data_IF_111306527568
#
_entry.id   IF_111306527568
#
_cell.length_a   1.000
_cell.length_b   1.000
_cell.length_c   1.000
_cell.angle_alpha   90.00
_cell.angle_beta   90.00
_cell.angle_gamma   90.00
#
_symmetry.space_group_name_H-M   'P 1'
#
loop_
_entity.id
_entity.type
_entity.pdbx_description
1 polymer ?
#
# COMPACT_ATOMS: atom_id res chain seq x y z
N UNK A 1 -7.50 28.46 -4.09
CA UNK A 1 -6.24 28.04 -5.08
C UNK A 1 -5.82 26.62 -4.77
N UNK A 2 -6.14 25.05 -4.90
CA UNK A 2 -5.55 24.16 -4.54
C UNK A 2 -4.07 23.92 -5.27
N UNK A 3 -3.18 23.93 -4.29
CA UNK A 3 -1.65 23.68 -4.82
C UNK A 3 -2.16 22.27 -5.70
N UNK A 4 -1.91 22.39 -6.94
CA UNK A 4 -1.96 20.98 -7.57
C UNK A 4 -0.76 19.96 -6.60
N UNK A 5 -1.08 18.69 -6.66
CA UNK A 5 -0.39 18.04 -6.58
C UNK A 5 0.99 17.51 -7.15
N UNK A 6 2.26 17.41 -6.33
CA UNK A 6 3.59 17.49 -7.51
C UNK A 6 3.03 16.57 -8.53
N UNK A 7 2.97 16.86 -9.29
CA UNK A 7 3.05 16.52 -10.26
C UNK A 7 4.27 16.08 -11.64
N UNK A 8 4.55 15.25 -11.96
CA UNK A 8 5.14 14.68 -13.34
C UNK A 8 5.93 16.47 -13.11
N UNK A 9 7.33 16.50 -12.87
CA UNK A 9 7.77 17.17 -12.60
C UNK A 9 8.93 17.56 -14.00
N UNK A 10 8.81 16.96 -15.30
CA UNK A 10 9.01 17.28 -16.35
C UNK A 10 7.61 17.15 -17.93
N UNK A 11 7.66 18.04 -18.82
CA UNK A 11 7.14 17.18 -19.51
C UNK A 11 7.98 16.30 -20.30
N UNK A 12 6.98 15.53 -20.60
CA UNK A 12 7.45 14.06 -21.20
C UNK A 12 7.49 14.58 -22.77
N UNK A 13 8.85 14.20 -23.32
CA UNK A 13 9.40 14.09 -24.49
C UNK A 13 8.78 12.88 -25.13
N UNK A 14 7.29 12.70 -25.73
CA UNK A 14 7.21 11.11 -25.95
C UNK A 14 5.85 11.44 -27.38
N UNK A 15 6.28 11.92 -28.64
CA UNK A 15 5.97 11.70 -29.42
C UNK A 15 6.18 11.10 -30.41
N UNK A 16 6.41 9.51 -30.34
CA UNK A 16 7.03 9.38 -31.59
C UNK A 16 5.86 9.18 -32.74
N UNK A 17 5.88 9.94 -33.55
CA UNK A 17 5.23 9.66 -35.16
C UNK A 17 5.60 8.77 -36.21
N UNK A 18 5.05 7.71 -36.53
CA UNK A 18 5.29 7.36 -37.82
C UNK A 18 4.42 8.43 -38.81
N UNK A 19 5.39 8.83 -39.56
CA UNK A 19 4.56 9.45 -41.33
C UNK A 19 5.75 10.85 -41.06
N UNK A 20 5.54 12.07 -41.56
CA UNK A 20 5.78 13.23 -41.70
C UNK A 20 4.80 14.44 -40.73
N UNK A 21 3.80 13.94 -40.30
CA UNK A 21 3.69 14.56 -39.00
C UNK A 21 2.16 14.75 -38.93
N UNK A 22 1.66 14.82 -40.28
CA UNK A 22 0.33 15.26 -41.17
C UNK A 22 -0.77 14.32 -40.64
N UNK A 23 -0.50 13.36 -40.69
CA UNK A 23 -1.73 12.09 -40.73
C UNK A 23 -1.12 10.77 -40.02
N UNK A 24 0.07 10.57 -39.43
CA UNK A 24 0.66 10.08 -38.63
C UNK A 24 -0.33 9.37 -37.47
N UNK A 25 -0.47 8.29 -37.29
CA UNK A 25 -1.03 7.81 -35.01
C UNK A 25 0.85 7.92 -34.82
N UNK A 26 0.65 9.15 -33.98
CA UNK A 26 1.76 9.13 -32.70
C UNK A 26 1.63 8.11 -32.01
N UNK A 27 2.26 7.55 -31.40
CA UNK A 27 2.61 6.36 -30.32
C UNK A 27 3.36 7.07 -29.03
N UNK A 28 2.53 7.42 -27.82
CA UNK A 28 3.87 7.86 -27.00
C UNK A 28 4.07 6.30 -26.46
N UNK A 29 5.28 6.38 -26.84
CA UNK A 29 6.22 5.14 -26.26
C UNK A 29 7.18 5.69 -25.09
N UNK A 30 6.34 5.35 -24.35
CA UNK A 30 7.06 5.06 -23.06
C UNK A 30 8.60 4.02 -23.10
N UNK A 31 8.98 4.48 -23.88
CA UNK A 31 10.01 3.97 -24.32
C UNK A 31 11.21 4.20 -23.10
N UNK A 32 11.22 3.63 -21.64
CA UNK A 32 11.94 3.16 -20.74
C UNK A 32 13.17 2.37 -21.29
N UNK A 33 14.03 3.28 -22.15
CA UNK A 33 15.48 2.51 -21.44
C UNK A 33 15.37 2.72 -20.43
N UNK A 34 15.57 1.47 -19.87
CA UNK A 34 16.54 1.72 -18.84
C UNK A 34 16.08 2.13 -17.06
N UNK A 35 14.67 2.66 -17.23
CA UNK A 35 14.26 3.06 -15.57
C UNK A 35 12.77 2.54 -15.57
N UNK A 36 12.06 1.92 -14.85
CA UNK A 36 10.66 1.88 -14.63
C UNK A 36 10.64 3.24 -14.28
N UNK A 37 9.59 3.80 -15.12
CA UNK A 37 8.80 5.41 -14.75
C UNK A 37 7.97 4.75 -14.21
N UNK A 38 8.12 5.13 -12.56
CA UNK A 38 7.44 5.19 -12.07
C UNK A 38 6.13 6.19 -12.12
N UNK A 39 4.93 6.38 -12.04
CA UNK A 39 3.89 6.95 -12.24
C UNK A 39 3.90 7.59 -10.73
N UNK A 40 4.20 8.36 -10.07
CA UNK A 40 3.51 8.68 -8.95
C UNK A 40 2.80 9.85 -9.13
N UNK A 41 1.60 9.48 -9.00
CA UNK A 41 0.46 10.42 -8.80
C UNK A 41 -0.75 9.72 -7.63
N UNK A 42 -1.18 10.47 -7.05
CA UNK A 42 -2.72 10.36 -6.78
C UNK A 42 -3.60 9.22 -7.24
N UNK A 43 -4.49 8.25 -6.50
CA UNK A 43 -5.84 7.56 -7.71
C UNK A 43 -6.32 9.07 -7.78
N UNK A 44 -6.86 8.61 -9.06
CA UNK A 44 -8.17 9.90 -9.63
C UNK A 44 -8.09 9.75 -10.98
N UNK A 45 -8.76 10.85 -11.42
CA UNK A 45 -8.73 11.34 -12.67
C UNK A 45 -8.48 12.11 -13.04
N UNK A 46 -7.41 12.57 -14.21
CA UNK A 46 -6.39 13.77 -15.10
C UNK A 46 -7.21 13.95 -15.98
N UNK A 47 -6.52 15.32 -16.93
CA UNK A 47 -6.78 16.08 -17.84
C UNK A 47 -5.67 15.68 -18.64
N UNK A 48 -5.36 14.96 -19.75
CA UNK A 48 -4.03 15.25 -20.43
C UNK A 48 -4.40 16.67 -21.24
N UNK A 49 -3.44 17.62 -21.24
CA UNK A 49 -2.78 18.55 -22.03
C UNK A 49 -2.12 18.53 -22.80
N UNK A 50 -1.96 18.98 -24.30
CA UNK A 50 -0.78 19.00 -25.03
C UNK A 50 -0.28 20.45 -25.41
N UNK A 51 0.96 20.40 -25.64
CA UNK A 51 1.36 21.44 -26.01
C UNK A 51 2.47 21.32 -27.62
N UNK A 52 2.48 21.98 -28.07
CA UNK A 52 2.97 22.11 -29.68
C UNK A 52 4.52 22.65 -29.74
N UNK A 53 5.52 22.06 -29.58
CA UNK A 53 6.71 22.18 -29.36
C UNK A 53 7.54 22.94 -30.27
N UNK A 54 6.41 23.19 -31.72
CA UNK A 54 7.41 24.19 -32.22
C UNK A 54 6.91 25.21 -32.29
N UNK A 55 5.59 25.79 -31.92
CA UNK A 55 4.95 27.40 -31.17
C UNK A 55 4.55 27.36 -30.35
N UNK A 56 5.64 26.84 -28.91
CA UNK A 56 5.91 27.07 -27.42
C UNK A 56 7.08 26.33 -26.83
N UNK A 57 6.91 26.88 -25.74
CA UNK A 57 8.49 26.09 -24.89
C UNK A 57 7.87 24.76 -24.31
N UNK A 58 6.74 24.71 -24.37
CA UNK A 58 6.01 23.19 -23.36
C UNK A 58 6.76 23.33 -21.92
N UNK A 59 7.52 24.03 -21.12
CA UNK A 59 8.02 24.53 -19.86
C UNK A 59 6.94 24.37 -18.87
N UNK A 60 6.11 24.96 -18.74
CA UNK A 60 5.32 25.53 -17.76
C UNK A 60 3.54 24.86 -18.28
N UNK A 61 2.80 24.22 -17.28
CA UNK A 61 1.28 24.09 -17.50
C UNK A 61 0.96 24.82 -18.15
N UNK A 62 1.07 25.93 -17.91
CA UNK A 62 0.14 27.69 -18.60
C UNK A 62 0.54 27.11 -20.66
N UNK A 63 1.46 26.74 -20.89
CA UNK A 63 1.75 26.09 -22.42
C UNK A 63 1.01 24.94 -22.79
N UNK A 64 0.51 24.22 -21.85
CA UNK A 64 -0.19 22.93 -22.50
C UNK A 64 -2.12 23.15 -22.34
N UNK A 65 -2.32 23.70 -23.89
CA UNK A 65 -3.62 24.48 -23.69
C UNK A 65 -4.50 23.41 -24.78
N UNK A 66 -4.49 22.63 -25.05
CA UNK A 66 -5.21 21.29 -25.73
C UNK A 66 -5.49 20.19 -24.98
N UNK A 67 -6.29 20.57 -24.28
CA UNK A 67 -7.28 19.51 -24.11
C UNK A 67 -7.57 17.89 -24.71
N UNK A 68 -6.50 16.97 -24.79
CA UNK A 68 -6.56 15.74 -25.37
C UNK A 68 -7.38 14.41 -25.12
N UNK A 69 -7.83 14.29 -23.73
CA UNK A 69 -8.87 13.83 -22.86
C UNK A 69 -8.61 13.41 -21.89
N UNK A 70 -9.02 12.57 -20.93
CA UNK A 70 -8.66 11.52 -20.05
C UNK A 70 -7.89 10.71 -19.16
N UNK A 71 -6.63 10.89 -18.18
CA UNK A 71 -6.39 9.75 -17.63
C UNK A 71 -6.92 9.67 -16.86
N UNK A 72 -7.14 7.97 -16.41
CA UNK A 72 -7.12 7.48 -14.95
C UNK A 72 -5.97 6.88 -13.89
N UNK A 73 -5.97 7.29 -13.12
CA UNK A 73 -4.76 6.70 -12.25
C UNK A 73 -5.35 5.56 -11.33
N UNK A 74 -5.32 4.62 -11.26
CA UNK A 74 -6.05 3.56 -10.89
C UNK A 74 -5.43 2.86 -10.05
N UNK A 75 -5.91 2.28 -8.85
CA UNK A 75 -5.00 1.75 -7.40
C UNK A 75 -5.56 1.76 -6.10
N UNK A 76 -5.33 1.78 -4.99
CA UNK A 76 -5.86 2.08 -3.89
C UNK A 76 -5.34 3.63 -3.36
N UNK A 77 -5.49 3.66 -2.96
CA UNK A 77 -4.81 5.26 -2.21
C UNK A 77 -4.96 5.49 -0.96
N UNK A 78 -3.14 5.82 -1.16
CA UNK A 78 -2.34 5.46 -0.43
C UNK A 78 -2.04 6.34 1.08
N UNK A 79 -3.18 7.13 1.46
CA UNK A 79 -3.15 7.87 3.34
C UNK A 79 -4.33 6.73 3.96
N UNK A 80 -4.65 5.65 3.95
CA UNK A 80 -5.69 4.73 4.94
C UNK A 80 -4.61 4.30 5.87
N UNK A 81 -5.41 3.85 7.22
CA UNK A 81 -4.79 3.32 8.28
C UNK A 81 -5.90 2.08 8.86
N UNK A 82 -5.33 1.00 8.70
CA UNK A 82 -5.80 -0.17 9.58
C UNK A 82 -5.25 -1.04 10.93
N UNK A 83 -6.18 -1.84 11.35
CA UNK A 83 -5.64 -2.29 12.58
C UNK A 83 -5.70 -4.05 12.41
N UNK A 84 -4.78 -4.41 13.16
CA UNK A 84 -5.05 -6.16 13.08
C UNK A 84 -5.02 -6.02 14.23
N UNK A 85 -4.44 -7.53 14.36
CA UNK A 85 -4.21 -7.64 16.29
C UNK A 85 -3.73 -9.60 16.12
N UNK A 86 -2.58 -10.23 16.56
CA UNK A 86 -2.37 -10.84 16.87
C UNK A 86 -3.04 -12.28 17.25
N UNK A 87 -2.72 -13.24 16.60
CA UNK A 87 -3.65 -14.32 17.51
C UNK A 87 -5.25 -14.49 16.30
N UNK A 88 -5.44 -13.32 15.99
CA UNK A 88 -6.87 -13.14 14.95
C UNK A 88 -6.82 -13.10 13.40
N UNK A 89 -7.59 -13.43 12.65
CA UNK A 89 -7.62 -13.36 11.32
C UNK A 89 -7.65 -11.43 10.77
N UNK A 90 -6.85 -11.08 10.36
CA UNK A 90 -7.13 -9.86 9.83
C UNK A 90 -8.18 -9.59 8.58
N UNK A 91 -8.94 -8.94 8.87
CA UNK A 91 -9.65 -8.37 7.40
C UNK A 91 -9.97 -6.88 7.54
N UNK A 92 -9.35 -6.59 6.04
CA UNK A 92 -9.46 -5.02 6.14
C UNK A 92 -11.01 -4.57 5.25
N UNK A 93 -11.42 -3.93 5.51
CA UNK A 93 -12.84 -3.50 4.90
C UNK A 93 -12.93 -2.17 4.40
N UNK A 94 -13.83 -1.73 3.30
CA UNK A 94 -14.10 -0.59 2.66
C UNK A 94 -12.36 0.01 2.17
N UNK A 95 -11.40 -0.73 1.55
CA UNK A 95 -10.48 -0.13 1.08
C UNK A 95 -10.96 0.92 0.31
N UNK A 96 -10.02 2.26 0.25
CA UNK A 96 -10.52 3.09 -0.54
C UNK A 96 -9.50 2.90 -2.34
N UNK A 97 -9.89 3.54 -3.24
CA UNK A 97 -9.25 3.28 -4.56
C UNK A 97 -10.27 3.85 -5.81
N UNK A 98 -9.32 4.01 -6.91
CA UNK A 98 -10.05 3.89 -8.18
C UNK A 98 -9.88 2.96 -8.75
N UNK A 99 -10.80 2.46 -9.38
CA UNK A 99 -11.02 0.79 -9.73
C UNK A 99 -10.25 -0.31 -9.38
N UNK A 100 -10.40 -0.28 -8.54
CA UNK A 100 -10.06 -1.57 -7.20
C UNK A 100 -10.49 -2.83 -8.47
N UNK A 101 -10.04 -4.10 -8.20
CA UNK A 101 -10.77 -5.35 -8.53
C UNK A 101 -10.82 -6.31 -7.67
N UNK A 102 -11.98 -7.30 -7.82
CA UNK A 102 -11.89 -8.47 -6.90
C UNK A 102 -10.49 -9.35 -8.02
N UNK A 103 -10.10 -10.04 -6.88
CA UNK A 103 -8.64 -10.77 -7.43
C UNK A 103 -7.13 -9.33 -7.33
N UNK A 104 -7.70 -8.35 -7.12
CA UNK A 104 -6.47 -7.60 -6.40
C UNK A 104 -5.55 -8.46 -5.39
N UNK A 105 -4.50 -8.79 -5.72
CA UNK A 105 -3.58 -9.42 -4.19
C UNK A 105 -2.49 -8.21 -3.04
N UNK A 106 -2.45 -8.31 -2.43
CA UNK A 106 -2.04 -7.24 -1.39
C UNK A 106 -1.02 -8.11 -0.41
N UNK A 107 0.77 -7.39 -0.18
CA UNK A 107 1.53 -8.00 0.46
C UNK A 107 1.72 -6.77 2.02
N UNK A 108 1.43 -7.42 3.23
CA UNK A 108 2.23 -6.62 4.10
C UNK A 108 3.77 -6.80 4.02
N UNK A 109 4.32 -5.96 4.20
CA UNK A 109 5.41 -5.30 4.40
C UNK A 109 6.17 -4.69 5.75
N UNK A 110 7.36 -4.98 6.03
CA UNK A 110 7.76 -4.33 6.48
C UNK A 110 8.42 -2.78 6.89
N UNK A 111 8.79 -2.90 5.78
CA UNK A 111 9.97 -1.35 5.03
C UNK A 111 8.06 -0.28 5.48
N UNK A 112 8.95 1.02 4.84
CA UNK A 112 8.31 2.30 5.16
C UNK A 112 7.62 2.34 3.54
N UNK A 113 8.06 1.75 2.53
CA UNK A 113 8.01 1.95 0.94
C UNK A 113 7.56 0.22 0.63
N UNK A 114 6.98 0.18 -0.49
CA UNK A 114 6.83 -1.08 -1.16
C UNK A 114 8.04 -1.12 -2.14
N UNK A 115 8.00 -2.60 -2.47
CA UNK A 115 9.62 -3.30 -3.61
C UNK A 115 10.75 -3.07 -2.57
N UNK A 116 10.39 -3.16 -0.90
CA UNK A 116 11.47 -3.92 -0.35
C UNK A 116 11.60 -5.62 -0.14
N UNK A 117 10.75 -5.88 -0.15
CA UNK A 117 10.39 -7.40 -0.03
C UNK A 117 10.54 -8.06 1.18
N UNK A 118 10.34 -7.15 2.04
CA UNK A 118 10.85 -7.91 3.54
C UNK A 118 9.53 -7.82 4.39
N UNK A 119 8.90 -8.96 4.14
CA UNK A 119 7.59 -9.49 4.68
C UNK A 119 7.40 -9.37 6.29
N UNK A 120 6.39 -9.49 6.66
CA UNK A 120 6.04 -8.88 8.33
C UNK A 120 5.95 -10.87 8.51
N UNK A 121 6.97 -11.27 9.70
CA UNK A 121 7.01 -12.53 9.79
C UNK A 121 5.46 -12.96 11.02
N UNK A 122 4.73 -13.98 10.65
CA UNK A 122 3.96 -14.40 11.10
C UNK A 122 2.33 -14.01 10.46
N UNK A 123 2.83 -13.17 9.44
CA UNK A 123 1.56 -13.02 8.79
C UNK A 123 1.69 -14.79 7.62
N UNK A 124 0.16 -15.05 7.14
CA UNK A 124 0.25 -16.43 6.56
C UNK A 124 0.46 -15.62 5.03
N UNK A 125 0.84 -16.74 4.39
CA UNK A 125 1.45 -16.75 2.62
C UNK A 125 2.18 -16.02 2.85
N UNK A 126 3.31 -15.88 3.74
CA UNK A 126 4.43 -14.45 3.08
C UNK A 126 4.31 -13.62 3.05
N UNK A 127 3.04 -12.84 3.90
CA UNK A 127 2.63 -11.96 3.73
C UNK A 127 1.92 -11.16 2.84
N UNK A 128 1.48 -12.39 2.09
CA UNK A 128 0.49 -11.99 0.56
C UNK A 128 -0.64 -12.73 0.91
N UNK A 129 -2.06 -11.45 0.80
CA UNK A 129 -3.44 -12.18 0.95
C UNK A 129 -4.10 -13.24 0.35
N UNK A 130 -5.32 -12.89 0.52
CA UNK A 130 -5.95 -13.87 -0.44
C UNK A 130 -6.46 -12.96 -1.61
N UNK A 131 -7.00 -13.74 -2.79
CA UNK A 131 -7.21 -12.71 -4.20
C UNK A 131 -8.24 -11.59 -3.15
N UNK A 132 -8.51 -10.33 -2.99
CA UNK A 132 -9.29 -9.68 -3.08
C UNK A 132 -10.98 -9.31 -3.11
N UNK A 133 -11.60 -9.49 -2.03
CA UNK A 133 -13.08 -9.66 -2.70
C UNK A 133 -13.81 -8.05 -2.59
N UNK A 134 -15.33 -7.65 -2.67
CA UNK A 134 -15.56 -6.40 -2.81
C UNK A 134 -15.63 -5.42 -3.21
N UNK A 135 -15.38 -5.94 -4.72
CA UNK A 135 -14.39 -5.15 -5.74
C UNK A 135 -13.39 -4.66 -5.70
N UNK A 136 -12.55 -5.67 -4.79
CA UNK A 136 -10.89 -4.65 -4.43
C UNK A 136 -10.80 -4.54 -3.30
N UNK A 137 -12.00 -4.26 -2.67
CA UNK A 137 -12.30 -3.85 -1.29
C UNK A 137 -12.16 -4.35 0.08
N UNK A 138 -11.87 -5.32 -0.35
CA UNK A 138 -11.66 -5.90 1.32
C UNK A 138 -10.93 -7.21 1.08
N UNK A 139 -9.68 -6.73 2.08
CA UNK A 139 -8.40 -7.90 2.50
C UNK A 139 -8.49 -8.89 3.29
N UNK A 140 -8.06 -9.86 2.80
CA UNK A 140 -7.86 -10.65 3.99
C UNK A 140 -6.99 -12.01 3.79
N UNK A 141 -6.51 -12.51 4.79
CA UNK A 141 -5.80 -13.73 5.03
C UNK A 141 -5.56 -14.94 4.77
N UNK A 142 -5.37 -15.94 4.62
CA UNK A 142 -5.56 -17.34 4.70
C UNK A 142 -6.16 -17.82 6.03
N UNK A 143 -5.62 -16.96 7.03
CA UNK A 143 -5.96 -17.42 8.87
C UNK A 143 -5.18 -16.14 9.38
N UNK A 144 -5.27 -16.50 10.58
CA UNK A 144 -4.68 -15.58 11.49
C UNK A 144 -3.19 -15.26 11.91
N UNK A 145 -3.08 -13.85 12.07
CA UNK A 145 -1.67 -13.69 11.92
C UNK A 145 -1.17 -14.41 13.00
N UNK A 146 -0.02 -14.95 12.93
CA UNK A 146 0.78 -15.61 14.35
C UNK A 146 0.67 -14.88 15.64
N UNK A 147 0.94 -15.23 16.92
CA UNK A 147 0.66 -14.83 17.87
C UNK A 147 2.05 -13.67 18.53
N UNK A 148 3.08 -14.66 17.42
CA UNK A 148 4.35 -14.07 17.68
C UNK A 148 5.04 -12.89 16.58
N UNK A 149 3.60 -12.26 15.92
CA UNK A 149 3.43 -11.54 15.15
C UNK A 149 3.94 -9.91 15.56
N UNK A 150 5.43 -9.28 15.64
CA UNK A 150 5.22 -8.03 16.63
C UNK A 150 4.56 -6.81 16.44
N UNK A 151 3.73 -6.53 17.12
CA UNK A 151 3.13 -5.37 17.21
C UNK A 151 3.71 -3.90 17.10
N UNK A 152 3.74 -3.28 15.92
CA UNK A 152 4.00 -2.26 15.77
C UNK A 152 2.52 -1.09 14.46
N UNK A 153 3.47 0.35 14.49
CA UNK A 153 2.18 1.26 13.97
C UNK A 153 2.51 1.27 12.24
N UNK A 154 3.07 0.51 11.58
CA UNK A 154 3.67 1.24 10.70
C UNK A 154 4.10 0.26 9.87
N UNK A 155 3.67 -0.68 9.71
CA UNK A 155 3.66 -1.84 8.48
C UNK A 155 2.57 -1.42 7.24
N UNK A 156 3.62 -1.60 6.02
CA UNK A 156 3.01 -0.70 4.65
C UNK A 156 2.10 -2.42 4.06
N UNK A 157 1.28 -1.94 3.78
CA UNK A 157 0.11 -2.55 2.95
C UNK A 157 0.59 -2.13 1.43
N UNK A 158 1.11 -3.40 0.56
CA UNK A 158 1.68 -2.82 -0.95
C UNK A 158 0.72 -3.87 -1.77
N UNK A 159 0.47 -2.94 -2.90
CA UNK A 159 -1.08 -3.56 -3.22
C UNK A 159 -0.23 -4.23 -5.31
N UNK A 160 -0.71 -5.01 -5.67
CA UNK A 160 -0.91 -5.37 -7.31
C UNK A 160 -2.19 -5.63 -7.83
N UNK A 161 -2.21 -5.23 -8.60
CA UNK A 161 -3.58 -5.36 -9.72
C UNK A 161 -3.28 -6.78 -10.27
N UNK A 162 -4.55 -7.09 -10.40
CA UNK A 162 -5.04 -8.65 -10.91
C UNK A 162 -4.57 -8.34 -12.49
N UNK A 163 -3.86 -7.70 -13.04
CA UNK A 163 -4.05 -7.29 -14.76
C UNK A 163 -2.06 -8.15 -14.53
N UNK A 164 -1.64 -7.57 -13.53
CA UNK A 164 -0.29 -7.73 -13.38
C UNK A 164 0.16 -9.30 -12.17
N UNK A 165 0.55 -9.69 -13.14
CA UNK A 165 1.23 -11.31 -12.26
C UNK A 165 2.25 -10.92 -10.90
N UNK A 166 2.18 -10.72 -9.63
CA UNK A 166 2.60 -10.54 -8.69
C UNK A 166 2.95 -11.97 -8.05
N UNK A 167 4.30 -12.07 -8.10
CA UNK A 167 3.93 -14.07 -6.87
C UNK A 167 5.45 -13.43 -6.27
N UNK A 168 6.37 -12.59 -6.15
CA UNK A 168 7.16 -12.03 -5.12
C UNK A 168 6.77 -11.22 -4.35
N UNK A 169 7.54 -11.09 -2.72
CA UNK A 169 6.94 -9.38 -2.28
C UNK A 169 7.48 -8.66 -2.95
N UNK A 170 8.25 -8.61 -3.42
CA UNK A 170 8.97 -7.21 -3.67
C UNK A 170 8.24 -6.72 -5.45
N UNK A 171 8.03 -7.32 -5.97
CA UNK A 171 7.19 -7.04 -7.18
C UNK A 171 5.72 -6.27 -6.81
N UNK A 172 5.36 -6.14 -5.43
CA UNK A 172 4.34 -5.47 -4.95
C UNK A 172 4.62 -3.98 -4.56
N UNK A 173 4.36 -3.08 -5.72
CA UNK A 173 5.07 -1.77 -5.99
C UNK A 173 4.52 -0.71 -5.78
N UNK A 174 3.21 -0.66 -5.14
CA UNK A 174 2.05 0.29 -5.16
C UNK A 174 1.69 0.37 -3.74
N UNK A 175 2.41 1.67 -2.55
CA UNK A 175 1.53 1.57 -1.53
C UNK A 175 -0.33 1.65 -1.60
N UNK A 176 -0.69 1.00 -0.62
CA UNK A 176 -2.10 0.85 -0.41
C UNK A 176 -3.08 1.40 0.98
N UNK A 177 -1.71 1.01 2.01
CA UNK A 177 -1.91 1.56 3.33
C UNK A 177 -1.09 1.22 4.38
N UNK A 178 -1.62 1.77 5.18
CA UNK A 178 -0.28 1.96 6.69
C UNK A 178 -1.48 0.97 7.57
N UNK A 179 -0.72 -0.14 8.29
CA UNK A 179 -1.45 -1.43 8.96
C UNK A 179 -0.57 -1.07 10.18
N UNK A 180 -1.41 -1.09 11.15
CA UNK A 180 -1.07 -1.27 12.70
C UNK A 180 -1.27 -2.47 13.28
N UNK A 181 -0.34 -3.24 13.87
CA UNK A 181 -0.20 -4.65 14.55
C UNK A 181 -0.38 -4.07 15.98
N UNK A 182 -1.48 -4.40 16.49
CA UNK A 182 -1.78 -3.76 17.96
C UNK A 182 -1.53 -5.15 18.82
N UNK A 183 -0.90 -4.94 20.20
CA UNK A 183 -0.84 -6.16 20.96
C UNK A 183 -0.32 -5.38 21.55
N UNK A 184 0.61 -6.35 23.38
CA UNK A 184 1.88 -6.54 24.06
C UNK A 184 2.77 -6.82 23.09
N UNK A 185 3.79 -5.83 23.96
CA UNK A 185 5.13 -6.20 23.52
C UNK A 185 5.78 -7.84 23.74
N UNK A 186 6.29 -8.20 23.33
CA UNK A 186 6.88 -10.06 23.69
C UNK A 186 8.05 -9.68 24.32
N UNK A 187 8.69 -11.20 24.79
CA UNK A 187 9.40 -10.98 25.83
C UNK A 187 9.45 -9.67 27.15
N UNK A 188 8.52 -9.32 27.86
CA UNK A 188 8.13 -8.91 28.99
C UNK A 188 8.26 -9.85 30.25
N UNK A 189 9.51 -9.64 31.12
CA UNK A 189 9.41 -10.35 32.13
C UNK A 189 9.03 -9.77 33.22
N UNK A 190 8.41 -10.40 34.42
CA UNK A 190 7.20 -9.94 35.54
C UNK A 190 7.38 -11.08 36.58
N UNK A 191 7.71 -10.21 37.55
CA UNK A 191 7.96 -11.51 38.96
C UNK A 191 7.12 -10.61 39.75
N UNK A 192 6.39 -12.20 40.72
CA UNK A 192 5.51 -11.62 41.81
C UNK A 192 5.46 -12.42 42.85
N UNK A 193 5.33 -12.82 44.03
CA UNK A 193 5.96 -13.43 45.22
C UNK A 193 4.79 -14.10 45.62
N UNK A 194 4.79 -15.35 46.07
CA UNK A 194 4.11 -16.13 46.39
C UNK A 194 3.82 -15.64 47.83
N UNK A 195 1.95 -15.56 47.71
CA UNK A 195 1.08 -14.96 49.02
C UNK A 195 0.80 -13.62 49.22
N UNK A 196 1.59 -12.64 48.42
CA UNK A 196 1.38 -11.54 48.49
C UNK A 196 0.64 -11.07 47.01
N UNK A 197 -0.13 -10.19 46.97
CA UNK A 197 -0.75 -9.78 46.20
C UNK A 197 0.15 -9.38 44.69
N UNK A 198 0.00 -9.59 43.54
CA UNK A 198 0.90 -9.31 42.52
C UNK A 198 0.47 -8.43 41.48
N UNK A 199 1.38 -7.24 41.50
CA UNK A 199 0.91 -5.95 40.48
C UNK A 199 1.67 -5.89 39.28
N UNK A 200 1.24 -6.13 38.24
CA UNK A 200 2.13 -6.33 37.18
C UNK A 200 1.53 -5.01 36.08
N UNK A 201 2.61 -3.86 36.78
CA UNK A 201 2.85 -2.51 35.99
C UNK A 201 3.60 -2.47 34.54
N UNK A 202 3.40 -1.11 33.83
CA UNK A 202 4.75 -0.73 33.13
C UNK A 202 4.42 -2.18 31.88
N UNK A 203 3.18 -2.80 31.42
CA UNK A 203 3.20 -3.39 30.55
C UNK A 203 2.97 -2.54 29.22
N UNK A 204 3.98 -3.07 28.25
CA UNK A 204 4.47 -2.89 26.64
C UNK A 204 3.67 -2.89 25.67
N UNK A 205 3.33 -2.32 25.20
CA UNK A 205 2.44 -2.31 23.32
C UNK A 205 2.12 -1.28 22.81
N UNK A 206 1.53 -2.01 21.70
CA UNK A 206 0.95 -1.15 20.45
C UNK A 206 -0.37 -0.87 20.76
N UNK A 207 -1.39 -0.05 20.69
CA UNK A 207 -2.80 0.25 21.27
C UNK A 207 -3.52 -0.04 22.36
N UNK A 208 -2.50 -0.72 23.57
CA UNK A 208 -3.07 -1.46 24.49
C UNK A 208 -4.04 -0.14 25.25
N UNK A 209 -5.25 -0.86 25.58
CA UNK A 209 -6.05 0.05 26.49
C UNK A 209 -6.81 -0.65 27.72
N UNK A 210 -7.52 0.23 28.48
CA UNK A 210 -8.18 -0.06 29.60
C UNK A 210 -8.95 -1.10 29.73
N UNK A 211 -9.19 -1.78 28.81
CA UNK A 211 -9.94 -3.02 29.13
C UNK A 211 -9.48 -4.35 28.86
N UNK A 212 -8.51 -4.51 28.30
CA UNK A 212 -7.50 -5.59 28.10
C UNK A 212 -7.41 -6.28 29.16
N UNK A 213 -6.66 -8.06 28.96
CA UNK A 213 -7.08 -8.29 30.20
C UNK A 213 -5.92 -9.09 29.50
N UNK A 214 -5.07 -9.36 30.74
CA UNK A 214 -3.65 -10.87 31.11
C UNK A 214 -4.28 -11.67 31.79
N UNK A 215 -4.09 -13.15 31.24
CA UNK A 215 -4.29 -14.35 32.27
C UNK A 215 -2.71 -14.43 32.08
N UNK A 216 -1.91 -15.32 33.39
CA UNK A 216 -1.25 -16.29 34.05
C UNK A 216 -1.53 -18.12 33.75
N UNK A 217 -0.78 -18.11 32.72
CA UNK A 217 -0.85 -19.76 32.42
C UNK A 217 0.08 -20.57 32.15
N UNK A 218 0.10 -21.95 32.65
CA UNK A 218 1.51 -22.88 32.30
C UNK A 218 2.01 -22.84 31.30
N UNK A 219 1.14 -22.95 30.37
CA UNK A 219 1.62 -23.92 29.22
C UNK A 219 1.77 -22.13 27.70
N UNK A 220 1.42 -22.99 26.86
CA UNK A 220 1.42 -21.76 25.64
C UNK A 220 -0.15 -21.06 25.59
N UNK A 221 0.09 -19.88 25.50
CA UNK A 221 -0.74 -19.03 24.90
C UNK A 221 -1.85 -19.62 24.18
N UNK A 222 -3.35 -19.58 23.92
CA UNK A 222 -4.04 -19.70 22.96
C UNK A 222 -4.38 -21.54 22.75
N UNK A 223 -4.97 -22.08 21.81
CA UNK A 223 -5.35 -23.54 21.45
C UNK A 223 -4.10 -24.05 20.92
#
# INVERSE_FOLDING_TARGET
GRAWPPFISAPIDILTCDGDGISGKCKGDYAADEGNFIFNADTGKYRMCWCDSKTGTCLTKDDFTVDIGLFTAVGPDADQEYFCVPGYTCVLNKLKGVSLFPADEYVLQKDSECRGGNVVEGVPNNGISEPAMDGGRQVTWSGPFAATTYPKQDYTLCWCPVQVLCTEPDEFVTRAAIISVLGPLPNQNYECLLGDPCIIADVNGVGLQNKDRIIAVSNACGP
#
